data_IF_149499852079
#
_entry.id   IF_149499852079
#
_cell.length_a   1.000
_cell.length_b   1.000
_cell.length_c   1.000
_cell.angle_alpha   90.00
_cell.angle_beta   90.00
_cell.angle_gamma   90.00
#
_symmetry.space_group_name_H-M   'P 1'
#
loop_
_entity.id
_entity.type
_entity.pdbx_description
1 polymer ?
#
# COMPACT_ATOMS: atom_id res chain seq x y z
N UNK A 1 -21.99 4.99 -4.90
CA UNK A 1 -21.16 6.21 -4.97
C UNK A 1 -20.28 5.85 -3.46
N UNK A 2 -18.90 6.77 -3.15
CA UNK A 2 -18.37 6.74 -1.86
C UNK A 2 -19.42 8.12 -1.21
N UNK A 3 -19.71 8.07 0.55
CA UNK A 3 -19.82 9.05 0.99
C UNK A 3 -19.69 10.51 0.48
N UNK A 4 -20.24 11.46 0.70
CA UNK A 4 -20.09 12.54 0.87
C UNK A 4 -18.85 12.68 2.01
N UNK A 5 -17.40 13.55 2.17
CA UNK A 5 -16.74 13.29 3.20
C UNK A 5 -15.85 14.49 3.17
N UNK A 6 -15.64 15.19 4.31
CA UNK A 6 -14.17 16.32 4.40
C UNK A 6 -13.79 15.69 5.08
N UNK A 7 -12.83 14.99 5.20
CA UNK A 7 -11.78 14.15 6.37
C UNK A 7 -10.14 15.27 6.36
N UNK A 8 -10.08 15.87 7.23
CA UNK A 8 -8.71 16.30 7.71
C UNK A 8 -8.05 15.45 8.69
N UNK A 9 -7.05 14.98 8.51
CA UNK A 9 -6.07 13.87 9.45
C UNK A 9 -4.64 14.76 9.69
N UNK A 10 -4.55 15.17 11.20
CA UNK A 10 -2.96 15.56 11.21
C UNK A 10 -1.71 14.36 11.52
N UNK A 11 -1.03 14.12 10.64
CA UNK A 11 -0.33 13.20 10.36
C UNK A 11 1.30 13.70 10.32
N UNK A 12 2.32 12.85 10.54
CA UNK A 12 3.82 13.11 10.00
C UNK A 12 3.93 12.74 8.51
N UNK A 13 4.07 13.77 7.64
CA UNK A 13 4.20 13.62 6.51
C UNK A 13 5.79 13.65 5.94
N UNK A 14 6.37 13.21 5.37
CA UNK A 14 7.46 13.35 5.04
C UNK A 14 8.41 12.09 5.81
N UNK A 15 10.15 11.70 5.16
CA UNK A 15 10.97 11.34 5.38
C UNK A 15 11.15 12.41 6.90
N UNK A 16 11.18 13.13 7.18
CA UNK A 16 11.36 14.04 8.02
C UNK A 16 10.88 14.63 9.13
N UNK A 17 9.43 13.34 9.55
CA UNK A 17 8.56 13.72 10.55
C UNK A 17 8.19 15.34 10.91
N UNK A 18 7.78 16.12 9.56
CA UNK A 18 7.24 16.90 9.78
C UNK A 18 5.57 16.56 10.03
N UNK A 19 5.03 17.58 11.03
CA UNK A 19 3.58 17.61 10.74
C UNK A 19 2.86 17.85 9.85
N UNK A 20 2.14 17.38 8.96
CA UNK A 20 1.16 17.71 8.24
C UNK A 20 -0.05 17.35 8.25
N UNK A 21 -0.83 18.11 7.29
CA UNK A 21 -2.25 18.25 7.05
C UNK A 21 -2.92 17.71 6.08
N UNK A 22 -3.59 16.54 5.92
CA UNK A 22 -3.77 15.71 4.91
C UNK A 22 -5.61 15.98 4.64
N UNK A 23 -6.10 16.89 4.20
CA UNK A 23 -7.24 16.93 3.69
C UNK A 23 -7.86 16.26 2.28
N UNK A 24 -8.76 15.27 2.59
CA UNK A 24 -9.30 14.92 1.33
C UNK A 24 -10.68 15.36 1.79
N UNK A 25 -11.36 15.02 0.58
CA UNK A 25 -12.60 15.87 -0.04
C UNK A 25 -13.09 15.41 -1.24
N UNK A 26 -14.50 14.60 -1.36
CA UNK A 26 -15.15 14.14 -1.72
C UNK A 26 -16.92 14.76 -2.17
N UNK A 27 -16.87 15.66 -2.69
CA UNK A 27 -18.24 16.49 -3.30
C UNK A 27 -18.39 16.19 -4.74
N UNK A 28 -20.22 15.76 -4.51
CA UNK A 28 -20.52 16.00 -5.71
C UNK A 28 -21.33 17.15 -6.19
N UNK A 29 -20.92 17.45 -7.30
CA UNK A 29 -22.00 18.37 -7.93
C UNK A 29 -22.36 18.41 -9.21
N UNK A 30 -23.48 18.42 -9.55
CA UNK A 30 -24.20 18.49 -10.74
C UNK A 30 -24.07 19.58 -11.73
N UNK A 31 -23.74 19.42 -12.50
CA UNK A 31 -23.64 20.97 -13.34
C UNK A 31 -24.74 20.60 -14.97
N UNK A 32 -25.48 21.38 -14.78
CA UNK A 32 -26.22 22.06 -15.63
C UNK A 32 -25.90 22.97 -16.54
N UNK A 33 -25.83 23.25 -17.66
CA UNK A 33 -25.36 23.80 -19.09
C UNK A 33 -26.48 23.77 -19.82
N UNK A 34 -27.08 25.17 -19.92
CA UNK A 34 -27.71 25.40 -21.57
C UNK A 34 -26.94 26.56 -22.58
N UNK A 35 -27.33 25.78 -23.50
CA UNK A 35 -26.78 26.25 -24.23
C UNK A 35 -27.78 27.22 -25.46
N UNK A 36 -27.92 28.71 -25.75
CA UNK A 36 -28.88 28.97 -26.45
C UNK A 36 -28.09 29.54 -27.90
N UNK A 37 -28.88 29.65 -28.76
CA UNK A 37 -28.87 30.28 -29.77
C UNK A 37 -27.41 30.40 -30.59
N UNK A 38 -27.14 31.91 -29.43
CA UNK A 38 -26.07 32.65 -29.16
C UNK A 38 -24.84 31.95 -28.64
N UNK A 39 -23.38 31.95 -28.55
CA UNK A 39 -22.39 31.31 -28.11
C UNK A 39 -22.20 32.05 -26.76
N UNK A 40 -22.48 33.63 -26.48
CA UNK A 40 -22.88 34.67 -25.34
C UNK A 40 -23.87 34.02 -24.59
N UNK A 41 -25.15 32.97 -24.83
CA UNK A 41 -26.02 32.91 -23.85
C UNK A 41 -25.95 31.65 -23.42
N UNK A 42 -24.88 30.99 -22.72
CA UNK A 42 -24.47 29.94 -21.95
C UNK A 42 -24.25 30.35 -20.63
N UNK A 43 -25.68 29.53 -20.05
CA UNK A 43 -25.61 29.45 -18.71
C UNK A 43 -25.54 28.69 -18.08
N UNK A 44 -24.42 27.71 -16.88
CA UNK A 44 -24.39 27.38 -15.89
C UNK A 44 -24.98 27.25 -14.64
N UNK A 45 -25.61 26.18 -13.91
CA UNK A 45 -25.83 26.17 -12.82
C UNK A 45 -25.11 24.94 -12.47
N UNK A 46 -24.95 24.99 -11.10
CA UNK A 46 -24.08 24.30 -10.57
C UNK A 46 -24.72 23.68 -9.30
N UNK A 47 -25.45 22.41 -8.82
CA UNK A 47 -25.78 21.93 -7.49
C UNK A 47 -25.23 21.03 -6.65
N UNK A 48 -24.83 21.00 -5.91
CA UNK A 48 -23.95 20.03 -4.95
C UNK A 48 -24.86 18.82 -4.08
N UNK A 49 -25.11 17.93 -4.37
CA UNK A 49 -25.05 16.43 -3.48
C UNK A 49 -24.60 16.40 -2.53
N UNK A 50 -24.87 16.17 -1.33
CA UNK A 50 -24.72 15.47 0.32
C UNK A 50 -24.72 14.08 -0.39
N UNK A 51 -24.28 13.22 -0.18
CA UNK A 51 -24.25 11.58 -0.21
C UNK A 51 -24.00 11.42 1.74
N UNK A 52 -24.25 11.70 2.11
CA UNK A 52 -24.24 11.01 3.86
C UNK A 52 -24.80 9.45 4.36
N UNK A 53 -23.57 8.79 4.57
CA UNK A 53 -24.20 7.29 4.37
C UNK A 53 -24.86 6.96 6.04
N UNK A 54 -25.67 6.73 6.37
CA UNK A 54 -26.59 6.33 7.58
C UNK A 54 -25.25 6.33 8.42
N UNK A 55 -24.82 7.38 9.52
CA UNK A 55 -23.82 6.87 10.52
C UNK A 55 -23.95 5.50 11.29
N UNK A 56 -25.03 5.47 12.17
CA UNK A 56 -25.51 4.11 12.29
C UNK A 56 -25.83 3.00 11.88
N UNK A 57 -25.69 3.04 10.35
CA UNK A 57 -25.87 1.68 10.02
C UNK A 57 -24.75 0.48 9.96
N UNK A 58 -25.03 0.08 10.70
CA UNK A 58 -24.19 -0.76 11.31
C UNK A 58 -24.66 -1.93 10.21
N UNK A 59 -24.52 -2.44 9.17
CA UNK A 59 -24.75 -2.93 8.22
C UNK A 59 -24.47 -4.70 9.11
N UNK A 60 -25.76 -5.34 9.28
CA UNK A 60 -25.07 -6.72 10.00
C UNK A 60 -24.28 -7.36 9.43
N UNK A 61 -23.35 -7.51 8.36
CA UNK A 61 -22.17 -8.16 7.82
C UNK A 61 -20.71 -7.43 8.52
N UNK A 62 -21.42 -6.29 9.07
CA UNK A 62 -19.71 -5.75 9.73
C UNK A 62 -19.66 -6.36 10.93
N UNK A 63 -20.94 -7.03 11.46
CA UNK A 63 -20.92 -7.70 13.41
C UNK A 63 -19.99 -9.01 13.31
N UNK A 64 -19.01 -8.78 14.59
CA UNK A 64 -18.01 -9.95 14.95
C UNK A 64 -18.70 -11.58 14.77
N UNK A 65 -18.94 -11.75 13.38
CA UNK A 65 -18.95 -13.37 12.91
C UNK A 65 -17.37 -13.69 13.64
N UNK A 66 -17.65 -14.96 13.89
CA UNK A 66 -16.69 -15.64 14.43
C UNK A 66 -16.05 -15.86 12.82
N UNK A 67 -14.34 -15.76 12.50
CA UNK A 67 -13.91 -15.81 10.86
C UNK A 67 -14.30 -17.30 10.39
N UNK A 68 -15.34 -17.19 9.76
CA UNK A 68 -15.38 -18.49 9.02
C UNK A 68 -13.92 -19.78 8.59
N UNK A 69 -13.15 -19.17 8.41
CA UNK A 69 -11.79 -19.43 7.65
C UNK A 69 -10.84 -18.39 8.34
N UNK A 70 -9.73 -19.04 8.73
CA UNK A 70 -8.20 -18.69 8.39
C UNK A 70 -7.50 -18.90 7.73
N UNK A 71 -6.99 -17.62 6.25
CA UNK A 71 -5.81 -18.13 5.59
C UNK A 71 -4.59 -17.61 5.68
N UNK A 72 -3.62 -18.66 5.66
CA UNK A 72 -2.29 -18.95 6.25
C UNK A 72 -1.40 -18.43 4.73
N UNK A 73 -0.70 -17.15 4.78
CA UNK A 73 -0.01 -16.64 4.05
C UNK A 73 1.56 -16.40 4.27
N UNK A 74 2.26 -17.13 3.49
CA UNK A 74 3.56 -17.54 3.55
C UNK A 74 4.61 -16.00 3.41
N UNK A 75 5.77 -16.24 4.53
CA UNK A 75 6.14 -14.75 4.13
C UNK A 75 7.57 -15.03 3.00
N UNK A 76 7.75 -14.42 2.19
CA UNK A 76 9.08 -14.79 1.33
C UNK A 76 9.99 -14.11 2.19
N UNK A 77 11.45 -14.64 1.48
CA UNK A 77 12.32 -14.01 2.41
C UNK A 77 13.33 -13.82 0.72
N UNK A 78 14.13 -12.94 0.56
CA UNK A 78 15.03 -12.75 -0.47
C UNK A 78 16.20 -13.63 -0.76
N UNK A 79 16.28 -14.36 0.48
CA UNK A 79 17.55 -15.37 0.33
C UNK A 79 17.38 -16.89 0.74
N UNK A 80 17.73 -17.55 0.69
CA UNK A 80 17.31 -19.39 1.57
C UNK A 80 17.43 -18.76 2.95
N UNK A 81 17.08 -19.47 3.97
CA UNK A 81 16.46 -19.37 5.49
C UNK A 81 16.51 -20.58 5.76
N UNK A 82 16.86 -21.04 7.12
CA UNK A 82 16.33 -22.06 7.66
C UNK A 82 15.49 -21.97 8.63
N UNK A 83 14.37 -21.35 8.07
CA UNK A 83 12.77 -21.59 8.62
C UNK A 83 11.96 -20.54 7.45
N UNK A 84 10.72 -21.33 7.70
CA UNK A 84 9.21 -20.64 7.17
C UNK A 84 8.54 -19.92 8.31
N UNK A 85 8.05 -18.49 7.38
CA UNK A 85 7.35 -17.89 8.62
C UNK A 85 6.18 -17.93 7.39
N UNK A 86 4.36 -17.54 7.94
CA UNK A 86 3.25 -17.56 7.51
C UNK A 86 2.54 -16.08 8.34
N UNK A 87 2.03 -15.51 7.81
CA UNK A 87 0.56 -14.58 8.57
C UNK A 87 -0.36 -15.57 8.23
N UNK A 88 -1.43 -15.05 9.30
CA UNK A 88 -2.75 -15.87 9.30
C UNK A 88 -3.67 -14.48 9.68
N UNK A 89 -4.92 -14.57 8.36
CA UNK A 89 -5.31 -13.26 9.01
C UNK A 89 -6.59 -14.15 8.55
N UNK A 90 -7.85 -13.66 8.98
CA UNK A 90 -9.62 -13.75 8.82
C UNK A 90 -9.63 -13.43 7.27
N UNK A 91 -10.45 -14.44 6.88
CA UNK A 91 -11.37 -14.48 5.67
C UNK A 91 -13.11 -14.52 5.44
N UNK A 92 -13.36 -13.47 5.13
CA UNK A 92 -12.77 -12.20 3.49
C UNK A 92 -11.94 -11.50 4.83
N UNK A 93 -10.84 -11.06 4.24
CA UNK A 93 -10.17 -10.02 4.97
C UNK A 93 -10.72 -8.50 4.75
N UNK A 94 -12.04 -7.87 5.39
CA UNK A 94 -12.82 -7.23 5.31
C UNK A 94 -13.37 -6.60 6.44
N UNK A 95 -12.42 -5.66 6.57
CA UNK A 95 -13.12 -5.24 8.42
C UNK A 95 -13.73 -3.60 8.33
N UNK A 96 -14.25 -3.52 9.65
CA UNK A 96 -15.31 -2.02 9.96
C UNK A 96 -14.12 -1.33 9.73
N UNK A 97 -14.35 0.09 9.84
CA UNK A 97 -13.31 1.14 10.41
C UNK A 97 -13.16 1.13 11.76
N UNK A 98 -14.46 0.54 12.73
CA UNK A 98 -14.44 0.62 13.94
C UNK A 98 -13.87 -0.91 14.63
N UNK A 99 -13.21 -1.74 13.92
CA UNK A 99 -12.89 -3.45 14.38
C UNK A 99 -11.73 -3.27 14.68
N UNK A 100 -11.31 -4.96 15.21
CA UNK A 100 -10.21 -4.99 15.11
C UNK A 100 -9.44 -5.91 13.68
N UNK A 101 -8.13 -5.75 13.74
CA UNK A 101 -7.67 -6.78 12.58
C UNK A 101 -7.41 -7.96 13.39
N UNK A 102 -7.30 -9.16 13.78
CA UNK A 102 -7.20 -9.89 14.54
C UNK A 102 -6.10 -10.66 13.40
N UNK A 103 -4.31 -11.24 13.83
CA UNK A 103 -3.71 -11.71 13.20
C UNK A 103 -2.88 -12.67 13.85
N UNK A 104 -2.22 -14.06 13.45
CA UNK A 104 -1.58 -14.39 13.73
C UNK A 104 -0.11 -14.66 13.04
N UNK A 105 1.44 -14.69 13.42
CA UNK A 105 2.16 -14.88 13.09
C UNK A 105 3.26 -16.45 13.29
N UNK A 106 3.22 -16.78 12.93
CA UNK A 106 3.77 -18.55 12.89
C UNK A 106 4.97 -18.50 11.92
N UNK A 107 6.24 -19.50 12.84
CA UNK A 107 7.16 -20.09 12.26
C UNK A 107 7.66 -21.15 12.78
N UNK A 108 8.06 -22.22 11.55
CA UNK A 108 9.31 -22.98 11.62
C UNK A 108 10.28 -23.43 11.11
N UNK A 109 11.32 -23.99 11.69
CA UNK A 109 12.46 -24.23 11.34
C UNK A 109 12.31 -25.39 10.35
N UNK A 110 13.40 -25.68 9.18
CA UNK A 110 13.61 -26.09 8.13
C UNK A 110 15.13 -26.55 8.07
N UNK A 111 15.61 -27.75 8.56
CA UNK A 111 14.92 -28.90 9.23
C UNK A 111 14.83 -28.86 10.79
N UNK A 112 13.79 -29.50 10.58
CA UNK A 112 13.38 -28.63 12.54
C UNK A 112 14.18 -28.87 13.27
N UNK A 113 14.30 -27.87 14.34
CA UNK A 113 15.56 -27.84 15.23
C UNK A 113 14.96 -26.94 16.29
N UNK A 114 15.18 -27.55 17.32
CA UNK A 114 14.61 -26.99 19.00
C UNK A 114 15.66 -26.04 19.18
N UNK A 115 16.83 -26.09 18.83
CA UNK A 115 17.83 -24.99 19.63
C UNK A 115 17.50 -23.47 18.05
N UNK A 116 17.55 -23.59 17.34
CA UNK A 116 17.37 -22.44 16.29
C UNK A 116 15.63 -22.06 16.62
N UNK A 117 15.24 -22.74 16.74
CA UNK A 117 13.67 -22.23 17.34
C UNK A 117 13.42 -21.57 18.84
N UNK A 118 14.41 -22.05 19.32
CA UNK A 118 14.40 -21.24 20.88
C UNK A 118 15.05 -19.98 20.89
N UNK A 119 16.26 -19.70 19.93
CA UNK A 119 16.75 -18.54 19.17
C UNK A 119 15.80 -17.23 18.73
N UNK A 120 14.99 -18.25 17.47
CA UNK A 120 14.32 -17.26 16.85
C UNK A 120 12.68 -16.62 17.56
N UNK A 121 12.75 -17.68 18.27
CA UNK A 121 11.68 -17.37 19.43
C UNK A 121 12.00 -16.18 20.31
N UNK A 122 13.27 -16.19 20.78
CA UNK A 122 13.28 -15.29 22.15
C UNK A 122 14.19 -14.03 21.04
N UNK A 123 14.65 -13.96 19.78
CA UNK A 123 15.20 -13.05 19.38
C UNK A 123 15.10 -12.04 17.87
N UNK A 124 14.10 -13.01 17.40
CA UNK A 124 13.06 -12.49 15.82
C UNK A 124 12.06 -11.40 16.28
N UNK A 125 12.18 -10.25 15.54
CA UNK A 125 11.44 -8.66 15.78
C UNK A 125 10.25 -8.70 14.59
N UNK A 126 9.31 -9.06 15.17
CA UNK A 126 8.05 -9.38 13.99
C UNK A 126 7.38 -7.83 14.22
N UNK A 127 7.27 -7.26 12.87
CA UNK A 127 7.03 -5.93 12.54
C UNK A 127 5.77 -5.98 11.54
N UNK A 128 4.69 -5.54 12.18
CA UNK A 128 3.26 -5.34 11.41
C UNK A 128 2.69 -4.27 11.36
N UNK A 129 2.82 -3.65 9.82
CA UNK A 129 1.86 -2.37 9.59
C UNK A 129 0.70 -2.47 8.40
N UNK A 130 0.02 -1.18 8.94
CA UNK A 130 -1.02 -0.78 8.20
C UNK A 130 -0.83 0.25 7.31
N UNK A 131 -0.45 -0.39 5.60
CA UNK A 131 -0.44 0.49 4.66
C UNK A 131 -1.45 1.00 4.18
N UNK A 132 -1.62 2.54 3.78
CA UNK A 132 -2.54 2.94 2.83
C UNK A 132 -2.41 3.09 1.68
N UNK A 133 -2.99 3.21 0.53
CA UNK A 133 -2.18 3.66 -0.80
C UNK A 133 -3.29 4.56 -1.40
N UNK A 134 -3.36 5.16 -1.45
CA UNK A 134 -4.41 6.42 -2.56
C UNK A 134 -4.04 6.86 -3.65
N UNK A 135 -4.41 6.06 -4.59
CA UNK A 135 -4.31 6.57 -6.15
C UNK A 135 -5.64 7.63 -6.96
N UNK A 136 -5.12 8.79 -7.17
CA UNK A 136 -5.97 10.14 -7.82
C UNK A 136 -5.05 9.96 -9.15
N UNK A 137 -6.35 9.35 -10.30
CA UNK A 137 -5.88 9.13 -11.44
C UNK A 137 -6.32 10.24 -12.21
N UNK A 138 -5.53 11.52 -12.22
CA UNK A 138 -5.88 12.57 -13.08
C UNK A 138 -6.60 12.60 -14.62
N UNK A 139 -7.79 12.28 -14.96
CA UNK A 139 -8.57 12.17 -16.14
C UNK A 139 -8.08 13.45 -17.39
N UNK A 140 -6.87 13.69 -16.86
CA UNK A 140 -5.90 14.87 -18.41
C UNK A 140 -5.99 13.95 -19.77
N UNK A 141 -6.98 14.41 -20.27
CA UNK A 141 -7.37 14.76 -21.61
C UNK A 141 -6.99 12.83 -22.65
N UNK A 142 -7.95 12.21 -22.58
CA UNK A 142 -9.06 12.16 -24.01
C UNK A 142 -9.56 12.29 -24.48
N UNK A 143 -10.13 13.71 -24.83
CA UNK A 143 -10.19 14.85 -25.81
C UNK A 143 -9.75 15.24 -26.71
N UNK A 144 -8.44 14.24 -27.34
CA UNK A 144 -8.14 14.25 -28.71
C UNK A 144 -9.11 13.80 -29.68
N UNK A 145 -10.32 14.90 -30.68
CA UNK A 145 -10.44 14.29 -31.31
C UNK A 145 -10.13 12.50 -32.01
N UNK A 146 -11.32 11.75 -31.99
CA UNK A 146 -11.61 11.40 -32.91
C UNK A 146 -11.41 11.02 -34.15
N UNK A 147 -10.14 10.78 -34.30
CA UNK A 147 -10.03 10.35 -35.93
C UNK A 147 -10.59 8.99 -36.45
N UNK A 148 -11.48 8.76 -36.62
CA UNK A 148 -12.26 7.74 -37.58
C UNK A 148 -11.08 6.99 -38.39
N UNK A 149 -10.12 6.07 -38.37
CA UNK A 149 -10.34 4.93 -38.79
C UNK A 149 -10.49 3.67 -38.71
N UNK A 150 -11.63 3.45 -39.33
CA UNK A 150 -12.28 1.98 -39.30
C UNK A 150 -11.12 0.82 -39.74
N UNK A 151 -10.94 -0.07 -39.11
CA UNK A 151 -10.84 -1.31 -39.44
C UNK A 151 -10.59 -3.05 -39.14
N UNK A 152 -11.67 -3.79 -39.21
CA UNK A 152 -11.95 -5.26 -39.21
C UNK A 152 -11.03 -5.56 -38.44
N UNK A 153 -12.23 -6.04 -37.51
CA UNK A 153 -11.45 -7.49 -36.81
C UNK A 153 -11.10 -8.49 -37.22
N UNK A 154 -9.63 -9.48 -37.16
CA UNK A 154 -9.57 -10.92 -37.03
C UNK A 154 -9.21 -11.65 -35.95
N UNK A 155 -9.46 -13.17 -35.60
CA UNK A 155 -9.48 -13.67 -34.66
C UNK A 155 -8.06 -14.70 -34.65
N UNK A 156 -8.26 -14.96 -33.27
CA UNK A 156 -7.45 -16.23 -33.22
C UNK A 156 -5.78 -16.01 -31.93
N UNK A 157 -4.72 -16.41 -30.78
CA UNK A 157 -5.32 -17.66 -30.58
C UNK A 157 -4.03 -17.97 -29.23
N UNK A 158 -4.02 -18.58 -28.40
CA UNK A 158 -3.00 -20.01 -27.82
C UNK A 158 -1.89 -18.37 -27.22
N UNK A 159 -1.89 -19.28 -25.92
CA UNK A 159 -0.89 -19.84 -24.93
C UNK A 159 0.99 -19.34 -25.04
N UNK A 160 1.32 -18.27 -24.11
CA UNK A 160 2.77 -19.10 -23.75
C UNK A 160 3.45 -18.59 -22.53
N UNK A 161 4.18 -19.19 -21.71
CA UNK A 161 5.28 -19.13 -20.38
C UNK A 161 5.71 -17.93 -20.48
N UNK A 162 5.95 -17.46 -19.25
CA UNK A 162 6.98 -17.09 -18.27
C UNK A 162 8.22 -15.86 -19.29
N UNK A 163 7.95 -14.56 -18.21
CA UNK A 163 9.45 -14.14 -18.56
C UNK A 163 9.60 -13.34 -17.27
N UNK A 164 10.33 -13.56 -15.88
CA UNK A 164 10.82 -12.92 -14.84
C UNK A 164 11.67 -11.63 -15.74
N UNK A 165 11.18 -10.87 -14.97
CA UNK A 165 11.91 -9.07 -15.19
C UNK A 165 12.55 -8.88 -13.57
N UNK A 166 14.06 -9.03 -13.85
CA UNK A 166 15.25 -8.84 -13.27
C UNK A 166 15.04 -6.80 -12.28
N UNK A 167 15.64 -6.81 -10.91
CA UNK A 167 15.51 -5.65 -10.28
C UNK A 167 16.81 -5.47 -10.60
N UNK A 168 16.94 -4.07 -10.41
CA UNK A 168 17.65 -2.74 -10.85
C UNK A 168 18.14 -1.89 -9.85
N UNK A 169 18.24 -2.62 -8.59
CA UNK A 169 18.23 -1.53 -7.34
C UNK A 169 20.06 -0.96 -7.51
N UNK A 170 20.02 0.34 -7.89
CA UNK A 170 21.05 1.28 -8.09
C UNK A 170 21.08 1.64 -6.39
N UNK A 171 22.96 1.25 -5.90
CA UNK A 171 23.34 1.43 -4.74
C UNK A 171 23.21 3.21 -4.51
N UNK A 172 23.14 3.93 -3.46
CA UNK A 172 23.06 5.38 -3.14
C UNK A 172 24.75 5.49 -3.15
N UNK A 173 25.04 6.46 -4.01
CA UNK A 173 26.38 7.56 -3.99
C UNK A 173 26.63 8.48 -2.78
N UNK A 174 27.06 8.14 -2.00
CA UNK A 174 27.48 9.19 -1.04
C UNK A 174 28.11 10.60 -1.76
N UNK A 175 27.72 11.15 -1.79
CA UNK A 175 28.52 13.13 -2.37
C UNK A 175 28.17 13.66 -1.22
N UNK A 176 30.05 13.61 -0.49
CA UNK A 176 30.30 14.94 -0.01
C UNK A 176 30.07 15.96 -1.08
N UNK A 177 29.36 17.19 -0.70
CA UNK A 177 29.72 18.53 -1.48
C UNK A 177 30.76 19.26 -0.32
N UNK A 178 31.65 18.98 -0.53
CA UNK A 178 32.48 20.17 -0.14
C UNK A 178 32.45 21.43 -0.61
N UNK A 179 31.98 22.31 0.17
CA UNK A 179 31.72 24.08 -0.77
C UNK A 179 32.88 24.56 -1.01
N UNK A 180 33.40 24.79 -2.28
CA UNK A 180 34.38 25.88 -2.68
C UNK A 180 33.92 27.41 -2.16
N UNK A 181 34.88 28.36 -1.51
CA UNK A 181 34.47 29.56 -1.87
C UNK A 181 34.80 30.18 -2.87
N UNK A 182 34.02 31.30 -3.91
CA UNK A 182 34.34 31.80 -4.89
C UNK A 182 34.50 33.14 -4.76
N UNK A 183 35.95 33.69 -4.55
CA UNK A 183 36.66 34.65 -4.44
C UNK A 183 36.91 35.23 -5.97
N UNK A 184 36.52 36.76 -6.96
CA UNK A 184 37.62 36.78 -8.17
C UNK A 184 36.16 37.44 -9.33
N UNK A 185 35.69 38.38 -9.50
CA UNK A 185 36.52 40.00 -9.26
C UNK A 185 37.68 39.48 -10.83
N UNK A 186 37.29 40.24 -12.10
CA UNK A 186 38.37 40.39 -13.31
C UNK A 186 37.50 40.79 -14.69
N UNK A 187 37.58 41.39 -14.71
CA UNK A 187 37.91 42.25 -16.54
C UNK A 187 37.38 42.15 -17.37
N UNK A 188 37.05 43.24 -17.67
CA UNK A 188 36.51 43.38 -19.47
C UNK A 188 37.62 42.95 -20.10
N UNK A 189 37.16 42.58 -21.36
CA UNK A 189 37.96 42.66 -23.06
C UNK A 189 36.84 42.87 -23.66
N UNK A 190 37.15 43.47 -24.90
CA UNK A 190 36.45 44.30 -25.87
C UNK A 190 37.08 43.68 -26.75
N UNK A 191 35.99 42.92 -28.15
CA UNK A 191 36.66 42.66 -29.68
C UNK A 191 37.02 41.33 -29.61
N UNK A 192 36.43 39.75 -30.03
CA UNK A 192 36.91 38.98 -30.26
C UNK A 192 35.39 38.36 -31.27
N UNK A 193 35.33 38.21 -33.26
CA UNK A 193 34.39 37.72 -33.46
C UNK A 193 34.02 36.66 -33.06
N UNK A 194 32.72 36.56 -32.54
CA UNK A 194 31.61 34.86 -32.48
C UNK A 194 31.90 34.45 -33.11
N UNK A 195 32.56 33.28 -32.67
CA UNK A 195 31.80 31.55 -33.67
C UNK A 195 30.55 31.52 -33.09
N UNK A 196 29.55 30.72 -34.17
CA UNK A 196 27.96 30.43 -33.59
C UNK A 196 28.54 29.45 -33.14
N UNK A 197 28.31 29.17 -32.00
CA UNK A 197 27.43 27.98 -31.38
C UNK A 197 26.20 27.14 -31.73
N UNK A 198 26.45 25.85 -31.66
CA UNK A 198 25.46 24.85 -32.38
C UNK A 198 24.03 25.21 -31.32
N UNK A 199 22.73 25.81 -31.56
CA UNK A 199 21.39 25.84 -30.49
C UNK A 199 21.50 24.03 -30.36
N UNK A 200 21.81 23.80 -28.70
CA UNK A 200 21.50 23.07 -28.13
C UNK A 200 19.96 23.11 -27.87
N UNK A 201 19.44 22.27 -29.11
CA UNK A 201 17.94 22.09 -28.55
C UNK A 201 17.80 21.46 -26.82
N UNK A 202 17.50 22.06 -26.42
CA UNK A 202 17.40 21.15 -24.69
C UNK A 202 16.45 20.54 -25.00
N UNK A 203 16.20 19.42 -24.08
CA UNK A 203 15.15 18.36 -23.93
C UNK A 203 13.91 18.82 -23.31
N UNK A 204 12.85 19.14 -23.95
CA UNK A 204 11.31 19.37 -23.17
C UNK A 204 11.62 18.89 -22.04
N UNK A 205 11.14 19.75 -20.80
CA UNK A 205 11.25 19.12 -19.69
C UNK A 205 10.04 18.22 -19.65
N UNK A 206 9.92 16.75 -18.92
CA UNK A 206 9.96 15.92 -18.37
C UNK A 206 7.73 16.33 -18.03
N UNK A 207 6.64 15.66 -18.81
CA UNK A 207 5.88 16.80 -18.09
C UNK A 207 5.76 15.34 -16.42
N UNK A 208 4.68 16.17 -15.81
CA UNK A 208 4.64 15.44 -14.55
C UNK A 208 3.58 14.27 -14.91
N UNK A 209 3.81 13.20 -13.81
CA UNK A 209 2.96 11.91 -14.10
C UNK A 209 1.79 11.90 -13.87
N UNK A 210 1.16 11.35 -14.71
CA UNK A 210 -0.29 11.12 -14.67
C UNK A 210 -0.92 10.66 -13.32
N UNK A 211 -1.15 12.10 -12.43
CA UNK A 211 -2.09 11.23 -10.73
C UNK A 211 -1.29 11.47 -9.87
N UNK A 212 -1.85 11.63 -8.61
CA UNK A 212 -1.54 11.59 -7.48
C UNK A 212 -1.02 10.32 -6.79
N UNK A 213 0.09 9.82 -6.27
CA UNK A 213 -0.17 8.60 -5.88
C UNK A 213 0.92 8.32 -4.52
N UNK A 214 0.01 8.54 -3.37
CA UNK A 214 0.30 8.02 -1.77
C UNK A 214 0.31 6.47 -1.18
N UNK A 215 1.62 6.45 -1.07
CA UNK A 215 1.38 5.18 0.31
C UNK A 215 1.81 6.12 1.78
N UNK A 216 1.00 5.74 2.48
CA UNK A 216 1.61 6.06 3.96
C UNK A 216 1.07 5.01 4.97
N UNK A 217 1.92 4.62 5.67
CA UNK A 217 1.75 3.87 7.31
C UNK A 217 1.04 4.44 8.02
N UNK A 218 -0.34 3.46 8.40
CA UNK A 218 -1.13 4.27 9.35
C UNK A 218 -1.31 3.99 10.75
N UNK A 219 -0.47 2.75 10.86
CA UNK A 219 -0.24 1.78 12.35
C UNK A 219 0.92 1.14 12.26
N UNK A 220 1.64 0.90 13.01
CA UNK A 220 2.83 -0.18 13.29
C UNK A 220 2.54 -0.96 14.82
N UNK A 221 2.66 -2.56 14.51
CA UNK A 221 2.98 -3.11 15.74
C UNK A 221 4.65 -3.66 15.57
N UNK A 222 4.98 -3.73 16.56
CA UNK A 222 6.31 -4.60 16.65
C UNK A 222 6.64 -5.34 18.15
N UNK A 223 6.78 -6.41 17.92
CA UNK A 223 6.92 -7.46 19.01
C UNK A 223 8.26 -8.11 19.04
N UNK A 224 9.07 -8.43 19.84
CA UNK A 224 10.39 -9.39 20.06
C UNK A 224 10.00 -10.41 20.30
N UNK A 225 10.66 -11.49 19.57
CA UNK A 225 10.22 -13.07 19.79
C UNK A 225 8.94 -13.54 19.64
N UNK A 226 8.43 -15.08 19.73
CA UNK A 226 7.31 -15.88 19.61
C UNK A 226 7.06 -15.83 20.95
N UNK A 227 6.37 -15.33 21.51
CA UNK A 227 5.87 -15.80 23.24
C UNK A 227 5.48 -16.79 23.37
N UNK A 228 4.65 -17.26 22.87
CA UNK A 228 3.40 -18.42 22.63
C UNK A 228 4.19 -19.80 21.54
N UNK A 229 4.46 -20.88 22.36
CA UNK A 229 4.44 -22.54 21.67
C UNK A 229 3.01 -22.27 21.27
N UNK A 230 2.96 -23.00 20.10
CA UNK A 230 1.45 -22.97 19.58
C UNK A 230 0.80 -25.06 20.44
N UNK A 231 0.05 -24.94 20.87
CA UNK A 231 -0.91 -25.78 21.84
C UNK A 231 -2.21 -26.57 21.22
N UNK A 232 -2.52 -27.79 20.98
CA UNK A 232 -3.73 -28.26 20.63
C UNK A 232 -4.52 -27.79 21.49
N UNK A 233 -5.48 -27.44 21.11
CA UNK A 233 -6.43 -27.16 22.07
C UNK A 233 -7.10 -29.39 22.44
N UNK A 234 -7.42 -29.11 23.85
CA UNK A 234 -7.26 -30.77 23.95
C UNK A 234 -8.83 -30.56 24.44
N UNK A 235 -9.99 -30.46 24.22
CA UNK A 235 -11.92 -30.51 25.18
C UNK A 235 -11.62 -31.61 25.96
N UNK A 236 -12.30 -30.87 27.12
CA UNK A 236 -12.38 -31.29 28.52
C UNK A 236 -12.34 -32.96 28.53
N UNK A 237 -13.14 -34.13 27.45
CA UNK A 237 -12.67 -35.07 27.42
C UNK A 237 -12.48 -35.98 26.24
N UNK A 238 -11.45 -35.05 25.77
CA UNK A 238 -10.34 -36.11 24.85
C UNK A 238 -9.00 -36.75 25.69
N UNK A 239 -8.71 -37.82 24.69
CA UNK A 239 -7.43 -38.05 24.77
C UNK A 239 -6.20 -37.34 24.75
N UNK A 240 -5.23 -37.14 25.38
CA UNK A 240 -4.53 -36.49 25.11
C UNK A 240 -3.74 -36.53 23.92
N UNK A 241 -3.42 -35.58 23.05
CA UNK A 241 -2.91 -35.55 21.87
C UNK A 241 -1.87 -36.44 21.01
N UNK A 242 -1.57 -36.85 20.47
CA UNK A 242 -0.48 -38.14 19.87
C UNK A 242 0.83 -37.04 19.11
N UNK A 243 1.97 -37.89 19.90
CA UNK A 243 3.46 -37.45 19.73
C UNK A 243 3.77 -36.24 18.14
N UNK A 244 2.80 -37.13 17.02
CA UNK A 244 2.69 -36.90 15.96
C UNK A 244 2.07 -35.67 15.52
N UNK A 245 0.62 -34.98 16.50
CA UNK A 245 0.04 -33.92 16.18
C UNK A 245 0.96 -32.79 16.66
N UNK A 246 1.86 -33.08 17.58
CA UNK A 246 2.62 -32.15 17.93
C UNK A 246 4.00 -31.68 17.45
N UNK A 247 4.08 -32.73 16.28
CA UNK A 247 5.09 -32.25 15.55
C UNK A 247 4.62 -31.89 14.13
N UNK A 248 3.15 -31.67 13.92
CA UNK A 248 2.68 -30.55 13.18
C UNK A 248 2.46 -29.47 13.01
N UNK A 249 2.76 -28.82 14.68
CA UNK A 249 2.97 -27.63 15.17
C UNK A 249 3.63 -26.81 14.60
N UNK A 250 3.67 -25.59 14.59
CA UNK A 250 4.94 -24.51 14.41
C UNK A 250 5.31 -24.39 15.58
N UNK A 251 6.34 -24.21 15.29
CA UNK A 251 7.72 -23.68 16.61
C UNK A 251 7.29 -22.73 17.14
N UNK A 252 7.34 -21.59 16.78
CA UNK A 252 6.69 -20.39 17.77
C UNK A 252 5.18 -19.95 16.84
N UNK A 253 4.42 -18.81 17.52
CA UNK A 253 3.01 -18.40 17.31
C UNK A 253 3.33 -16.80 18.02
N UNK A 254 3.04 -15.97 17.55
CA UNK A 254 2.50 -14.83 17.97
C UNK A 254 0.92 -14.25 17.47
N UNK A 255 0.52 -13.92 18.29
CA UNK A 255 -0.92 -13.53 18.30
C UNK A 255 -1.33 -11.73 18.59
N UNK A 256 -1.46 -11.06 17.29
CA UNK A 256 -1.87 -9.68 17.70
C UNK A 256 -3.02 -9.83 17.24
N UNK A 257 -3.72 -8.25 17.62
CA UNK A 257 -4.94 -7.41 16.90
C UNK A 257 -4.56 -5.84 16.79
N UNK A 258 -4.61 -5.45 15.34
CA UNK A 258 -4.69 -4.03 14.87
C UNK A 258 -5.65 -3.59 15.31
N UNK A 259 -5.78 -2.39 16.27
CA UNK A 259 -7.42 -1.17 15.97
C UNK A 259 -7.08 -0.18 14.85
N UNK A 260 -8.42 -0.07 14.31
CA UNK A 260 -8.77 0.40 13.12
C UNK A 260 -9.44 2.24 13.87
N UNK A 261 -8.94 2.76 12.89
CA UNK A 261 -9.91 4.01 13.27
C UNK A 261 -10.97 4.53 12.85
N UNK A 262 -12.38 4.56 12.71
CA UNK A 262 -13.49 5.16 12.82
C UNK A 262 -13.44 6.09 11.21
N UNK A 263 -12.38 7.24 11.52
CA UNK A 263 -12.05 8.37 10.74
C UNK A 263 -11.09 7.89 8.94
N UNK A 264 -10.88 6.38 9.26
CA UNK A 264 -9.97 6.17 8.27
C UNK A 264 -11.32 6.12 6.69
N UNK A 265 -10.37 5.94 6.15
CA UNK A 265 -11.51 6.21 4.90
C UNK A 265 -11.54 5.12 4.26
N UNK A 266 -12.87 4.29 3.62
CA UNK A 266 -13.35 2.74 3.44
C UNK A 266 -12.22 2.76 2.17
N UNK A 267 -12.32 1.35 1.78
CA UNK A 267 -11.82 0.93 0.24
C UNK A 267 -12.18 0.91 -1.05
N UNK A 268 -11.61 1.89 -1.43
CA UNK A 268 -12.64 2.73 -2.66
C UNK A 268 -11.99 2.08 -3.91
N UNK A 269 -12.70 2.02 -4.88
CA UNK A 269 -12.17 1.75 -6.28
C UNK A 269 -13.42 2.24 -7.32
N UNK A 270 -12.62 3.52 -7.39
CA UNK A 270 -13.48 4.30 -8.49
C UNK A 270 -12.92 4.78 -9.79
N UNK A 271 -13.50 5.28 -10.86
CA UNK A 271 -12.58 5.55 -11.96
C UNK A 271 -12.40 7.17 -11.59
N UNK A 272 -10.88 7.38 -11.47
CA UNK A 272 -10.36 8.64 -11.17
C UNK A 272 -9.78 8.56 -9.15
N UNK A 273 -9.92 7.66 -8.82
CA UNK A 273 -9.78 7.52 -7.16
C UNK A 273 -9.52 6.35 -6.93
N UNK A 274 -8.28 5.32 -6.39
CA UNK A 274 -8.23 4.25 -5.69
C UNK A 274 -7.73 4.49 -4.31
N UNK A 275 -8.41 3.71 -3.49
CA UNK A 275 -8.54 3.85 -1.62
C UNK A 275 -7.68 2.39 -1.41
N UNK A 276 -6.69 1.66 -1.74
CA UNK A 276 -6.47 0.44 -1.12
C UNK A 276 -5.51 0.37 0.24
N UNK A 277 -5.33 -1.11 1.06
CA UNK A 277 -4.94 -0.85 2.30
C UNK A 277 -4.34 -2.59 2.22
N UNK A 278 -2.80 -2.75 2.61
CA UNK A 278 -2.36 -3.38 2.84
C UNK A 278 -1.63 -4.09 4.05
N UNK A 279 -1.97 -4.94 4.69
CA UNK A 279 -1.21 -5.58 5.77
C UNK A 279 0.70 -6.21 5.47
N UNK A 280 1.61 -5.37 5.66
CA UNK A 280 2.65 -5.72 5.82
C UNK A 280 3.13 -6.02 6.95
N UNK A 281 3.73 -7.66 6.67
CA UNK A 281 4.84 -8.47 7.70
C UNK A 281 5.61 -8.64 7.45
N UNK A 282 6.76 -7.87 8.80
CA UNK A 282 8.35 -8.78 8.46
C UNK A 282 8.51 -9.27 9.51
N UNK A 283 9.15 -10.26 9.71
CA UNK A 283 10.19 -11.20 10.45
C UNK A 283 11.76 -11.01 10.19
N UNK A 284 12.38 -10.54 11.11
CA UNK A 284 13.66 -10.05 11.18
C UNK A 284 14.02 -11.02 11.88
N UNK A 285 15.04 -11.95 11.88
CA UNK A 285 16.15 -12.53 12.37
C UNK A 285 17.45 -12.62 12.27
N UNK A 286 18.29 -11.82 13.42
CA UNK A 286 19.97 -12.03 12.90
C UNK A 286 19.66 -11.10 11.09
N UNK A 287 20.22 -11.29 10.49
CA UNK A 287 20.51 -10.66 9.05
C UNK A 287 19.24 -11.04 8.05
N UNK A 288 18.43 -12.02 8.67
CA UNK A 288 17.49 -12.62 7.32
C UNK A 288 16.17 -12.19 7.90
N UNK A 289 15.64 -11.88 6.65
CA UNK A 289 14.31 -10.85 6.45
C UNK A 289 13.48 -12.05 5.76
N UNK A 290 12.46 -11.73 6.42
CA UNK A 290 11.05 -12.86 5.79
C UNK A 290 9.69 -11.44 5.37
N UNK A 291 9.41 -11.41 4.41
CA UNK A 291 8.23 -10.38 4.15
C UNK A 291 7.26 -10.75 4.04
N UNK A 292 5.62 -10.26 3.52
CA UNK A 292 4.34 -10.25 2.95
C UNK A 292 3.90 -9.07 3.03
N UNK A 293 3.16 -8.75 1.86
CA UNK A 293 1.76 -7.54 1.93
C UNK A 293 1.03 -7.77 1.32
N UNK A 294 0.01 -8.29 2.26
CA UNK A 294 -1.28 -8.37 2.02
C UNK A 294 -2.38 -7.79 2.06
N UNK A 295 -3.42 -7.79 0.50
CA UNK A 295 -4.55 -6.84 0.66
C UNK A 295 -5.70 -6.88 1.47
N UNK A 296 -6.08 -5.89 2.03
CA UNK A 296 -7.28 -5.90 2.86
C UNK A 296 -8.23 -5.02 2.68
N UNK A 297 -9.33 -5.24 2.78
CA UNK A 297 -10.70 -4.06 2.30
C UNK A 297 -11.21 -3.58 3.91
N UNK A 298 -11.04 -2.57 4.13
CA UNK A 298 -11.98 -1.89 5.00
C UNK A 298 -13.44 -0.64 4.18
N UNK A 299 -14.27 -1.20 5.57
CA UNK A 299 -15.45 -0.67 5.05
C UNK A 299 -16.08 0.62 5.91
#
# INVERSE_FOLDING_TARGET
MPPTFSTTSIGEVGLRGRTGVERAEVDYVINAQWEGADPDERVRVNATILYEPEADFQSFDGFQAEPDAWLEIPLASDRPVPFKCAITLPVPSTFSRSAFIPYFTIFTTKPRSTLLAREIAVDATISISLIRQVTVFTARAAFTHASTSSFSSSASSEDTNSASSPATRRFLRRVHKSASPIFGSGRFSPGGSQPSTPVQNKPLPDLPPPGVYETRTLQTDVSIGFPKRPRGRVEPNQKHPTLNVHTSLPDGLYKGKMQLDKNMLPSIDWSGLSVKYFIQVSVLFGQDECRARIPIRIV
#
